data_IF_189765111288
#
_entry.id   IF_189765111288
#
_cell.length_a   1.000
_cell.length_b   1.000
_cell.length_c   1.000
_cell.angle_alpha   90.00
_cell.angle_beta   90.00
_cell.angle_gamma   90.00
#
_symmetry.space_group_name_H-M   'P 1'
#
loop_
_entity.id
_entity.type
_entity.pdbx_description
1 polymer ?
#
# COMPACT_ATOMS: atom_id res chain seq x y z
N UNK A 1 -6.20 12.01 -4.52
CA UNK A 1 -6.03 11.85 -3.70
C UNK A 1 -4.85 10.61 -2.93
N UNK A 2 -4.19 10.50 -2.48
CA UNK A 2 -3.19 9.45 -2.07
C UNK A 2 -2.91 9.27 -0.70
N UNK A 3 -2.71 7.99 -0.71
CA UNK A 3 -3.19 7.33 1.08
C UNK A 3 -1.78 7.21 1.03
N UNK A 4 -0.58 7.76 1.16
CA UNK A 4 0.56 7.19 1.46
C UNK A 4 1.20 7.30 2.93
N UNK A 5 0.30 7.52 4.11
CA UNK A 5 0.47 7.29 5.63
C UNK A 5 -0.44 7.09 6.25
N UNK A 6 -0.40 6.28 7.56
CA UNK A 6 -1.61 5.69 8.48
C UNK A 6 -2.34 7.08 8.48
N UNK A 7 -2.14 8.36 9.11
CA UNK A 7 -2.88 9.15 9.30
C UNK A 7 -4.05 9.54 7.41
N UNK A 8 -3.46 9.66 6.64
CA UNK A 8 -4.31 9.36 5.02
C UNK A 8 -4.86 8.58 5.41
N UNK A 9 -4.74 7.33 5.20
CA UNK A 9 -5.71 6.73 5.58
C UNK A 9 -6.87 6.35 6.59
N UNK A 10 -6.57 7.03 8.03
CA UNK A 10 -7.74 7.16 9.24
C UNK A 10 -8.49 8.06 8.45
N UNK A 11 -7.93 9.29 8.10
CA UNK A 11 -8.85 10.33 7.16
C UNK A 11 -9.36 10.37 6.52
N UNK A 12 -9.37 8.97 5.16
CA UNK A 12 -10.07 8.69 4.31
C UNK A 12 -11.28 7.74 5.41
N UNK A 13 -11.30 7.36 5.89
CA UNK A 13 -12.30 6.43 7.35
C UNK A 13 -12.22 4.67 7.12
N UNK A 14 -10.49 4.89 6.43
CA UNK A 14 -10.17 3.10 5.76
C UNK A 14 -9.32 3.13 6.86
N UNK A 15 -8.83 3.51 8.15
CA UNK A 15 -7.72 2.86 8.98
C UNK A 15 -6.92 1.72 8.99
N UNK A 16 -5.85 1.75 8.50
CA UNK A 16 -5.12 0.56 8.43
C UNK A 16 -4.50 0.02 9.64
N UNK A 17 -4.64 -1.35 9.90
CA UNK A 17 -3.84 -2.38 11.22
C UNK A 17 -2.18 -1.60 11.12
N UNK A 18 -1.60 -1.52 10.04
CA UNK A 18 -0.30 -1.29 10.45
C UNK A 18 0.07 0.04 11.03
N UNK A 19 1.57 -0.08 11.43
CA UNK A 19 1.73 1.68 11.89
C UNK A 19 2.99 2.18 10.97
N UNK A 20 3.53 1.07 9.84
CA UNK A 20 4.61 1.73 8.80
C UNK A 20 3.72 2.30 7.73
N UNK A 21 4.63 3.74 7.46
CA UNK A 21 3.92 4.45 6.68
C UNK A 21 4.42 3.72 5.25
N UNK A 22 5.56 3.24 5.06
CA UNK A 22 5.98 2.96 4.15
C UNK A 22 4.88 1.60 3.61
N UNK A 23 4.77 0.62 4.37
CA UNK A 23 3.35 -0.29 4.29
C UNK A 23 2.21 0.07 3.55
N UNK A 24 1.37 1.81 4.11
CA UNK A 24 0.62 2.30 3.76
C UNK A 24 0.99 2.57 2.30
N UNK A 25 2.06 3.37 1.89
CA UNK A 25 2.70 3.68 0.57
C UNK A 25 2.62 2.52 -0.53
N UNK A 26 2.80 1.20 0.18
CA UNK A 26 2.65 0.47 -1.07
C UNK A 26 1.39 -0.54 -1.18
N UNK A 27 0.89 -0.27 -0.52
CA UNK A 27 -0.67 -0.67 -0.35
C UNK A 27 -1.66 0.53 -1.30
N UNK A 28 -1.63 1.64 -0.97
CA UNK A 28 -1.96 2.43 -1.84
C UNK A 28 -1.27 2.29 -3.16
N UNK A 29 0.03 2.04 -3.55
CA UNK A 29 0.22 1.75 -4.86
C UNK A 29 0.05 0.48 -5.45
N UNK A 30 -0.51 -0.32 -4.51
CA UNK A 30 -0.94 -1.70 -5.22
C UNK A 30 -2.52 -1.45 -5.54
N UNK A 31 -3.49 -0.77 -4.93
CA UNK A 31 -4.38 -0.23 -5.51
C UNK A 31 -4.89 0.40 -6.47
N UNK A 32 -4.05 1.22 -6.63
CA UNK A 32 -3.69 2.44 -7.92
C UNK A 32 -3.64 1.45 -8.94
N UNK A 33 -2.93 0.68 -8.82
CA UNK A 33 -2.20 0.09 -9.93
C UNK A 33 -3.32 -0.90 -10.29
N UNK A 34 -3.95 -1.73 -9.51
CA UNK A 34 -5.14 -2.60 -9.30
C UNK A 34 -6.70 -1.76 -10.67
N UNK A 35 -6.70 -0.84 -9.58
CA UNK A 35 -8.12 -0.04 -10.07
C UNK A 35 -7.99 0.49 -11.68
N UNK A 36 -6.60 0.82 -11.72
CA UNK A 36 -6.21 1.89 -13.12
C UNK A 36 -5.67 0.91 -13.98
N UNK A 37 -5.89 -0.58 -13.78
CA UNK A 37 -5.33 -1.20 -14.84
C UNK A 37 -3.90 -1.09 -15.21
N UNK A 38 -3.12 -0.59 -14.23
CA UNK A 38 -1.99 -0.71 -14.57
C UNK A 38 -0.68 -1.49 -14.25
N UNK A 39 0.48 -1.26 -14.20
CA UNK A 39 1.55 -2.31 -14.00
C UNK A 39 3.04 -1.53 -13.67
N UNK A 40 3.70 -0.85 -12.81
CA UNK A 40 4.08 0.11 -12.49
C UNK A 40 5.40 -0.88 -12.49
N UNK A 41 6.13 -0.94 -13.69
CA UNK A 41 7.31 -1.71 -13.61
C UNK A 41 8.71 -1.26 -12.22
N UNK A 42 8.82 0.02 -12.57
CA UNK A 42 9.92 0.65 -11.48
C UNK A 42 9.03 0.12 -10.07
N UNK A 43 8.29 -0.22 -9.63
CA UNK A 43 7.56 -0.96 -7.89
C UNK A 43 7.67 -2.70 -8.16
N UNK A 44 8.22 -3.36 -9.50
CA UNK A 44 7.90 -4.19 -9.98
C UNK A 44 6.51 -4.76 -9.78
N UNK A 45 5.62 -3.72 -10.07
CA UNK A 45 4.24 -4.00 -10.53
C UNK A 45 3.39 -4.27 -9.03
N UNK A 46 2.61 -5.24 -9.11
CA UNK A 46 1.81 -5.51 -8.15
C UNK A 46 1.85 -6.14 -7.21
N UNK A 47 2.80 -7.05 -7.33
CA UNK A 47 3.80 -8.29 -6.78
C UNK A 47 4.85 -7.88 -6.30
N UNK A 48 5.35 -7.10 -6.73
CA UNK A 48 6.79 -6.16 -6.36
C UNK A 48 6.24 -5.55 -5.38
N UNK A 49 5.11 -4.71 -5.53
CA UNK A 49 4.49 -3.97 -4.09
C UNK A 49 3.75 -5.03 -2.71
N UNK A 50 3.36 -5.83 -3.39
CA UNK A 50 2.92 -6.21 -2.41
C UNK A 50 4.29 -7.70 -1.51
N UNK A 51 4.99 -8.18 -2.19
CA UNK A 51 6.35 -8.34 -1.74
C UNK A 51 6.76 -7.66 -0.93
N UNK A 52 7.42 -6.23 -1.45
CA UNK A 52 7.86 -5.12 -0.47
C UNK A 52 6.78 -5.05 0.56
N UNK A 53 5.79 -5.04 0.64
CA UNK A 53 4.55 -4.78 1.67
C UNK A 53 4.69 -5.61 2.98
N UNK A 54 4.82 -6.98 2.49
CA UNK A 54 4.95 -7.83 3.87
C UNK A 54 6.32 -7.61 4.18
N UNK A 55 7.20 -7.19 3.90
CA UNK A 55 8.57 -7.21 4.29
C UNK A 55 8.42 -6.13 5.04
N UNK A 56 7.72 -4.89 4.99
CA UNK A 56 7.74 -3.81 5.48
C UNK A 56 6.73 -4.11 6.78
N UNK A 57 5.81 -4.61 6.67
CA UNK A 57 4.80 -5.14 7.77
C UNK A 57 4.68 -6.63 7.39
N UNK A 58 5.08 -7.58 8.30
CA UNK A 58 5.33 -8.76 8.22
C UNK A 58 3.62 -9.38 8.81
N UNK A 59 3.10 -8.64 9.17
CA UNK A 59 1.31 -8.66 10.02
C UNK A 59 0.41 -8.22 9.22
N UNK A 60 0.72 -7.72 7.81
CA UNK A 60 -0.49 -6.23 7.16
C UNK A 60 -1.21 -7.94 6.63
N UNK A 61 -2.55 -7.52 6.70
CA UNK A 61 -3.35 -8.60 6.73
C UNK A 61 -3.80 -9.50 7.17
N UNK A 62 -3.00 -10.06 8.55
CA UNK A 62 -3.83 -11.17 9.34
C UNK A 62 -4.65 -10.27 9.97
#
# INVERSE_FOLDING_TARGET
MSLRDCQAWKDAGLPLSTTSNEACKLFDATLTQYVKWTNDKSLGGIEGCLSKLKAADPTFGE
#
